data_IF_076478638735
#
_entry.id   IF_076478638735
#
_cell.length_a   1.000
_cell.length_b   1.000
_cell.length_c   1.000
_cell.angle_alpha   90.00
_cell.angle_beta   90.00
_cell.angle_gamma   90.00
#
_symmetry.space_group_name_H-M   'P 1'
#
loop_
_entity.id
_entity.type
_entity.pdbx_description
1 polymer ?
#
# COMPACT_ATOMS: atom_id res chain seq x y z
N UNK A 1 8.43 -0.79 -51.46
CA UNK A 1 7.08 -0.67 -50.17
C UNK A 1 8.50 -0.36 -48.89
N UNK A 2 8.06 1.19 -48.56
CA UNK A 2 8.72 1.76 -47.30
C UNK A 2 7.99 2.80 -47.03
N UNK A 3 7.27 2.59 -46.08
CA UNK A 3 6.42 3.43 -45.11
C UNK A 3 5.63 3.01 -43.86
N UNK A 4 5.70 1.96 -43.51
CA UNK A 4 4.82 1.67 -42.54
C UNK A 4 5.24 1.57 -41.20
N UNK A 5 5.95 2.84 -40.84
CA UNK A 5 7.02 2.66 -39.19
C UNK A 5 7.40 3.89 -39.81
N UNK A 6 7.11 4.87 -38.12
CA UNK A 6 7.54 5.79 -37.88
C UNK A 6 8.53 5.91 -36.77
N UNK A 7 9.47 7.24 -36.50
CA UNK A 7 10.52 7.32 -35.36
C UNK A 7 9.78 7.92 -34.66
N UNK A 8 9.81 7.73 -32.95
CA UNK A 8 9.16 8.47 -31.62
C UNK A 8 10.73 8.58 -30.74
N UNK A 9 10.56 10.08 -30.39
CA UNK A 9 11.11 9.68 -29.08
C UNK A 9 10.69 10.31 -27.85
N UNK A 10 10.68 10.08 -26.98
CA UNK A 10 10.12 10.14 -25.60
C UNK A 10 11.04 10.99 -24.78
N UNK A 11 10.93 12.35 -24.59
CA UNK A 11 12.37 13.35 -23.78
C UNK A 11 11.85 13.15 -22.30
N UNK A 12 11.42 13.17 -21.91
CA UNK A 12 10.81 12.93 -20.35
C UNK A 12 9.79 11.95 -19.76
N UNK A 13 9.89 11.45 -18.98
CA UNK A 13 8.98 10.80 -17.68
C UNK A 13 8.71 12.10 -16.86
N UNK A 14 7.51 12.79 -16.98
CA UNK A 14 7.12 13.62 -15.58
C UNK A 14 6.57 12.61 -14.17
N UNK A 15 7.34 12.22 -13.40
CA UNK A 15 6.89 11.40 -12.16
C UNK A 15 7.64 10.69 -11.74
N UNK A 16 7.33 10.19 -10.68
CA UNK A 16 8.03 8.81 -9.62
C UNK A 16 7.03 7.83 -9.47
N UNK A 17 5.54 8.16 -10.08
CA UNK A 17 4.85 7.19 -9.93
C UNK A 17 4.22 6.50 -11.36
N UNK A 18 4.04 5.31 -11.52
CA UNK A 18 4.07 4.30 -12.19
C UNK A 18 2.62 4.01 -12.63
N UNK A 19 1.80 3.70 -13.85
CA UNK A 19 0.68 3.35 -14.37
C UNK A 19 0.58 2.46 -15.52
N UNK A 20 0.03 1.62 -15.71
CA UNK A 20 -0.56 0.89 -16.90
C UNK A 20 -1.21 1.54 -17.90
N UNK A 21 -0.72 0.88 -18.90
CA UNK A 21 -0.73 1.37 -20.27
C UNK A 21 -1.63 0.21 -20.71
N UNK A 22 -2.18 0.53 -21.77
CA UNK A 22 -3.17 -0.96 -22.44
C UNK A 22 -2.14 -0.92 -23.77
N UNK A 23 -2.52 -2.24 -24.92
CA UNK A 23 -1.51 -2.50 -25.60
C UNK A 23 -1.93 -1.56 -27.25
N UNK A 24 -3.16 -0.98 -27.35
CA UNK A 24 -3.09 0.48 -27.83
C UNK A 24 -2.42 1.63 -27.61
N UNK A 25 -1.30 1.05 -26.55
CA UNK A 25 -0.80 2.66 -26.13
C UNK A 25 -1.74 3.26 -24.91
N UNK A 26 -3.44 2.93 -24.65
CA UNK A 26 -3.47 4.35 -24.10
C UNK A 26 -3.55 4.09 -22.98
N UNK A 27 -4.13 4.63 -21.72
CA UNK A 27 -3.86 4.79 -20.03
C UNK A 27 -4.76 3.91 -20.24
N UNK A 28 -4.46 2.13 -19.54
CA UNK A 28 -5.43 2.07 -18.41
C UNK A 28 -5.45 2.08 -17.24
N UNK A 29 -4.68 2.08 -16.67
CA UNK A 29 -4.26 2.81 -15.12
C UNK A 29 -3.49 3.74 -14.99
N UNK A 30 -4.00 5.22 -14.48
CA UNK A 30 -3.71 6.64 -14.37
C UNK A 30 -2.11 6.04 -13.47
N UNK A 31 -0.77 6.93 -13.23
CA UNK A 31 -0.04 6.56 -13.04
C UNK A 31 0.00 6.91 -11.14
N UNK A 32 -0.47 6.33 -10.14
CA UNK A 32 -0.31 6.46 -9.04
C UNK A 32 0.19 5.13 -7.77
N UNK A 33 1.29 4.53 -8.49
CA UNK A 33 2.07 3.64 -7.46
C UNK A 33 3.29 4.05 -8.11
N UNK A 34 4.28 3.27 -6.58
CA UNK A 34 5.67 3.65 -6.18
C UNK A 34 6.31 2.40 -7.02
N UNK A 35 5.89 1.49 -7.28
CA UNK A 35 6.18 0.30 -7.75
C UNK A 35 4.57 -1.02 -7.60
N UNK A 36 5.44 -1.81 -9.14
CA UNK A 36 4.67 -2.08 -9.65
C UNK A 36 4.45 -3.59 -10.22
N UNK A 37 4.36 -4.75 -10.04
CA UNK A 37 4.68 -5.96 -10.74
C UNK A 37 4.15 -6.08 -12.17
N UNK A 38 4.17 -6.71 -12.71
CA UNK A 38 3.48 -7.39 -14.23
C UNK A 38 2.50 -7.89 -13.35
N UNK A 39 0.75 -7.89 -14.10
CA UNK A 39 -0.21 -8.92 -13.98
C UNK A 39 -0.12 -10.09 -14.27
N UNK A 40 -0.30 -11.07 -13.10
CA UNK A 40 -0.50 -12.32 -13.12
C UNK A 40 -1.69 -12.96 -12.58
N UNK A 41 -2.66 -14.18 -13.00
CA UNK A 41 -3.83 -14.26 -12.33
C UNK A 41 -4.93 -13.26 -12.44
N UNK A 42 -4.83 -11.79 -12.92
CA UNK A 42 -6.09 -10.88 -13.08
C UNK A 42 -5.19 -9.88 -11.76
N UNK A 43 -4.26 -10.23 -11.33
CA UNK A 43 -3.88 -9.60 -10.36
C UNK A 43 -2.06 -8.37 -10.25
N UNK A 44 -1.98 -7.58 -10.00
CA UNK A 44 -0.71 -6.82 -10.06
C UNK A 44 -0.37 -6.51 -8.11
N UNK A 45 0.60 -6.61 -7.67
CA UNK A 45 1.02 -6.51 -6.69
C UNK A 45 1.56 -4.28 -6.95
N UNK A 46 1.17 -4.19 -6.11
CA UNK A 46 1.34 -2.72 -6.06
C UNK A 46 2.00 -1.86 -4.83
N UNK A 47 2.86 -0.42 -4.57
CA UNK A 47 3.48 0.25 -3.58
C UNK A 47 2.52 1.24 -3.91
N UNK A 48 1.35 2.18 -2.99
CA UNK A 48 0.58 3.18 -2.80
C UNK A 48 1.79 4.26 -2.91
N UNK A 49 1.53 5.48 -3.13
CA UNK A 49 2.12 6.74 -2.78
C UNK A 49 2.15 7.32 -1.82
N UNK A 50 2.14 7.13 -0.54
CA UNK A 50 2.05 7.01 0.55
C UNK A 50 2.77 5.91 1.59
N UNK A 51 2.98 4.47 0.24
CA UNK A 51 3.52 3.46 0.98
C UNK A 51 2.41 2.27 0.86
N UNK A 52 2.51 1.22 1.58
CA UNK A 52 1.69 0.39 1.84
C UNK A 52 1.82 -0.82 0.70
N UNK A 53 1.60 -2.02 0.64
CA UNK A 53 1.69 -2.83 -0.41
C UNK A 53 0.31 -3.58 -0.49
N UNK A 54 -0.22 -3.63 -1.76
CA UNK A 54 -1.44 -4.43 -1.91
C UNK A 54 -1.51 -4.91 -3.57
N UNK A 55 -2.88 -5.62 -3.55
CA UNK A 55 -3.27 -5.74 -5.37
C UNK A 55 -4.25 -5.44 -5.34
N UNK A 56 -3.69 -4.80 -6.97
CA UNK A 56 -5.17 -4.29 -7.62
C UNK A 56 -5.49 -4.91 -8.76
N UNK A 57 -6.83 -5.06 -9.06
CA UNK A 57 -7.33 -5.84 -10.06
C UNK A 57 -7.30 -4.78 -11.69
N UNK A 58 -7.29 -5.66 -13.15
CA UNK A 58 -7.00 -5.17 -14.13
C UNK A 58 -7.82 -3.53 -14.57
N UNK A 59 -8.71 -2.89 -13.00
CA UNK A 59 -9.39 -1.87 -13.71
C UNK A 59 -8.96 -1.15 -12.49
N UNK A 60 -7.79 -1.47 -11.31
CA UNK A 60 -6.54 -0.66 -11.10
C UNK A 60 -7.67 -0.82 -9.25
N UNK A 61 -8.52 -1.60 -9.10
CA UNK A 61 -9.47 -1.23 -7.59
C UNK A 61 -8.09 -2.64 -6.73
N UNK A 62 -8.07 -1.91 -5.41
CA UNK A 62 -7.79 -2.58 -4.52
C UNK A 62 -8.35 -4.00 -4.32
N UNK A 63 -7.84 -5.23 -4.20
CA UNK A 63 -8.20 -5.97 -3.70
C UNK A 63 -8.31 -6.79 -2.64
N UNK A 64 -7.08 -6.59 -1.83
CA UNK A 64 -6.08 -7.32 -0.73
C UNK A 64 -5.32 -6.60 -0.55
N UNK A 65 -4.90 -6.13 0.76
CA UNK A 65 -3.77 -5.27 0.96
C UNK A 65 -2.89 -6.35 2.70
N UNK A 66 -1.56 -5.62 2.53
CA UNK A 66 -1.16 -6.29 3.69
C UNK A 66 -0.27 -5.05 4.65
N UNK A 67 -0.63 -5.15 5.96
CA UNK A 67 -0.36 -4.03 7.14
C UNK A 67 0.47 -4.83 7.65
N UNK A 68 0.90 -3.99 8.72
CA UNK A 68 1.48 -4.08 10.13
C UNK A 68 0.76 -4.44 11.46
N UNK A 69 0.47 -4.53 11.82
CA UNK A 69 0.02 -4.50 13.53
C UNK A 69 1.01 -5.84 14.57
N UNK A 70 1.11 -4.66 15.63
CA UNK A 70 2.15 -5.61 16.73
C UNK A 70 2.86 -6.50 15.85
N UNK A 71 3.66 -5.90 14.98
CA UNK A 71 4.83 -6.17 14.54
C UNK A 71 4.53 -7.69 13.93
N UNK A 72 3.37 -7.60 13.15
CA UNK A 72 2.49 -9.31 12.59
C UNK A 72 2.36 -8.26 11.19
N UNK A 73 2.09 -9.24 10.41
CA UNK A 73 1.90 -9.05 9.40
C UNK A 73 0.12 -9.54 9.05
N UNK A 74 -0.45 -8.65 8.77
CA UNK A 74 -2.34 -8.35 8.63
C UNK A 74 -2.87 -8.38 7.21
N UNK A 75 -3.60 -9.17 6.84
CA UNK A 75 -4.38 -8.75 5.44
C UNK A 75 -5.32 -7.73 5.49
N UNK A 76 -5.15 -7.13 4.76
CA UNK A 76 -6.74 -6.46 5.03
C UNK A 76 -7.58 -6.13 3.57
N UNK A 77 -8.59 -5.98 3.32
CA UNK A 77 -9.93 -5.91 2.51
C UNK A 77 -9.23 -4.42 1.75
N UNK A 78 -9.87 -4.01 0.90
CA UNK A 78 -10.33 -3.30 -0.10
C UNK A 78 -9.90 -1.89 0.30
N UNK A 79 -10.78 -1.64 1.80
CA UNK A 79 -11.02 -0.69 2.66
C UNK A 79 -10.04 0.06 3.99
N UNK A 80 -8.65 -0.93 3.51
CA UNK A 80 -7.84 -1.17 4.73
C UNK A 80 -8.28 -1.92 6.23
N UNK A 81 -9.09 -2.50 6.16
CA UNK A 81 -9.61 -2.91 7.04
C UNK A 81 -9.32 -4.47 7.70
N UNK A 82 -8.71 -4.85 8.83
CA UNK A 82 -8.20 -6.39 9.01
C UNK A 82 -8.89 -7.73 8.89
N UNK A 83 -8.78 -8.39 7.68
CA UNK A 83 -9.68 -9.60 7.29
C UNK A 83 -9.04 -10.93 8.11
N UNK A 84 -7.45 -10.80 8.59
CA UNK A 84 -6.80 -11.57 8.77
C UNK A 84 -5.81 -11.35 9.65
N UNK A 85 -5.35 -11.81 10.73
CA UNK A 85 -6.29 -12.79 11.53
C UNK A 85 -7.54 -12.44 11.64
N UNK A 86 -9.06 -13.30 11.87
CA UNK A 86 -10.25 -12.76 12.17
C UNK A 86 -10.32 -12.53 13.75
N UNK A 87 -9.57 -12.59 14.18
CA UNK A 87 -9.57 -12.70 15.48
C UNK A 87 -8.13 -12.24 16.34
N UNK A 88 -8.51 -10.85 16.56
CA UNK A 88 -7.32 -9.45 17.23
C UNK A 88 -8.29 -9.50 18.90
N UNK A 89 -7.53 -10.83 19.52
CA UNK A 89 -7.24 -10.28 20.88
C UNK A 89 -6.48 -9.97 21.73
N UNK A 90 -6.15 -9.61 22.71
CA UNK A 90 -5.37 -8.81 23.36
C UNK A 90 -4.00 -10.19 24.03
N UNK A 91 -4.51 -11.48 24.24
CA UNK A 91 -3.54 -12.78 23.95
C UNK A 91 -2.71 -12.76 22.90
N UNK A 92 -3.41 -12.49 21.55
CA UNK A 92 -2.69 -13.01 20.44
C UNK A 92 -1.84 -11.83 20.07
N UNK A 93 -2.61 -10.18 20.20
CA UNK A 93 -2.12 -9.24 19.73
C UNK A 93 -1.53 -7.90 21.44
N UNK A 94 -0.16 -8.20 22.14
CA UNK A 94 -0.24 -7.71 23.46
C UNK A 94 -0.53 -5.90 23.02
N UNK A 95 0.15 -6.01 22.01
CA UNK A 95 -0.40 -4.02 21.58
C UNK A 95 -1.64 -3.45 22.09
N UNK A 96 -2.68 -4.07 21.44
CA UNK A 96 -4.05 -4.02 21.84
C UNK A 96 -4.53 -3.65 23.39
N UNK A 97 -3.20 -4.30 24.22
CA UNK A 97 -4.06 -4.11 25.63
C UNK A 97 -3.29 -3.18 26.20
N UNK A 98 -2.51 -2.11 25.51
CA UNK A 98 -1.92 -0.63 26.17
C UNK A 98 -2.57 0.68 25.54
N UNK A 99 -3.68 1.15 26.56
CA UNK A 99 -4.30 2.14 26.43
C UNK A 99 -3.24 3.52 26.09
N UNK A 100 -2.90 4.01 24.94
CA UNK A 100 -2.07 5.05 24.67
C UNK A 100 -2.43 6.42 26.09
N UNK A 101 -3.79 6.14 26.50
CA UNK A 101 -4.50 7.42 27.62
C UNK A 101 -4.05 6.94 28.59
N UNK A 102 -3.05 5.81 29.62
CA UNK A 102 -2.53 5.85 30.34
C UNK A 102 -0.89 6.43 30.66
N UNK A 103 -1.11 8.18 30.36
CA UNK A 103 -0.43 9.15 30.89
C UNK A 103 -0.35 8.43 32.30
N UNK A 104 0.71 7.79 33.22
CA UNK A 104 0.83 7.49 35.03
C UNK A 104 1.97 8.49 34.84
N UNK A 105 0.70 9.85 35.36
CA UNK A 105 1.80 10.75 36.22
C UNK A 105 1.80 10.05 37.50
N UNK A 106 2.74 9.76 37.61
CA UNK A 106 3.74 9.69 38.80
C UNK A 106 4.78 11.02 39.05
N UNK A 107 4.35 11.74 40.04
CA UNK A 107 5.01 12.94 40.48
C UNK A 107 6.56 11.85 41.02
N UNK A 108 7.57 12.57 41.08
CA UNK A 108 8.44 12.80 42.27
C UNK A 108 8.38 14.15 42.58
N UNK A 109 7.97 14.74 43.55
CA UNK A 109 8.06 15.84 44.40
C UNK A 109 8.77 15.60 45.17
N UNK A 110 9.66 16.89 45.85
CA UNK A 110 10.39 17.21 47.21
C UNK A 110 12.26 16.96 46.63
N UNK A 111 12.89 17.48 47.21
CA UNK A 111 13.06 18.81 47.87
C UNK A 111 14.36 19.59 47.90
N UNK A 112 14.82 20.84 48.38
CA UNK A 112 16.07 21.28 48.91
C UNK A 112 17.56 21.25 47.86
N UNK A 113 18.41 21.90 47.59
CA UNK A 113 18.78 23.16 48.64
C UNK A 113 19.30 24.70 47.59
#
# INVERSE_FOLDING_TARGET
MRGDRAAFQRRKISGELIGFISRDGGIAIPAAYKRVSTFSESRALVSGKEGGLFFIDPQGRKTVGFGVLCNRIVVTDPEDEVIWPTELDEATFPCLAEDPRKDDGSQNKEGTS
#
